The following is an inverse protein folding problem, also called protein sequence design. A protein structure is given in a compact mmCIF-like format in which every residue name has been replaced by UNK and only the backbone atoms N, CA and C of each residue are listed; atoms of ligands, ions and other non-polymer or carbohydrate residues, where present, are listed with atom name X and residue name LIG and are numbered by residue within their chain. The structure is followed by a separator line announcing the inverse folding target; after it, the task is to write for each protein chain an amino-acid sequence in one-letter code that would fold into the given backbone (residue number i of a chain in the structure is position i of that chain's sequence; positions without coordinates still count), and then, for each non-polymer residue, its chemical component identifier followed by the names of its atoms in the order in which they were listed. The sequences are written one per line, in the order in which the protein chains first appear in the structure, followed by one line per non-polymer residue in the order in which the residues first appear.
data_IF_030579227369
#
_entry.id   IF_030579227369
#
_cell.length_a   1.000
_cell.length_b   1.000
_cell.length_c   1.000
_cell.angle_alpha   90.00
_cell.angle_beta   90.00
_cell.angle_gamma   90.00
#
_symmetry.space_group_name_H-M   'P 1'
#
loop_
_entity.id
_entity.type
_entity.pdbx_description
1 polymer ?
#
# COMPACT_ATOMS: atom_id res chain seq x y z
N UNK A 1 -13.73 13.31 -4.82
CA UNK A 1 -13.35 12.02 -4.51
C UNK A 1 -11.90 11.28 -4.83
N UNK A 2 -10.75 12.09 -4.35
CA UNK A 2 -9.02 12.13 -4.87
C UNK A 2 -8.97 10.95 -3.73
N UNK A 3 -8.61 9.70 -4.09
CA UNK A 3 -7.61 8.48 -3.65
C UNK A 3 -6.23 8.81 -4.05
N UNK A 4 -5.17 8.50 -3.06
CA UNK A 4 -3.96 8.54 -3.41
C UNK A 4 -3.57 7.67 -4.98
N UNK A 5 -4.45 6.29 -5.14
CA UNK A 5 -4.24 5.31 -6.00
C UNK A 5 -4.51 6.27 -7.68
N UNK A 6 -5.77 7.31 -7.32
CA UNK A 6 -5.78 7.96 -8.46
C UNK A 6 -4.61 9.00 -8.56
N UNK A 7 -4.19 10.02 -7.98
CA UNK A 7 -3.36 10.81 -8.28
C UNK A 7 -1.91 10.10 -8.38
N UNK A 8 -1.61 8.65 -7.51
CA UNK A 8 -0.21 7.95 -8.54
C UNK A 8 -0.53 7.78 -9.33
N UNK A 9 -1.56 7.19 -10.09
CA UNK A 9 -2.17 6.92 -11.57
C UNK A 9 -1.49 7.98 -12.54
N UNK A 10 -2.24 8.85 -12.22
CA UNK A 10 -2.40 10.73 -12.79
C UNK A 10 -0.56 11.61 -12.40
N UNK A 11 0.37 11.09 -12.10
CA UNK A 11 1.49 11.50 -12.01
C UNK A 11 2.56 10.26 -12.44
N UNK A 12 2.00 9.44 -13.07
CA UNK A 12 2.61 8.22 -13.37
C UNK A 12 3.72 7.29 -12.51
N UNK A 13 2.97 7.12 -11.45
CA UNK A 13 3.69 6.17 -11.10
C UNK A 13 3.68 4.68 -11.41
N UNK A 14 5.45 3.90 -11.12
CA UNK A 14 5.52 2.71 -11.68
C UNK A 14 5.51 1.93 -10.57
N UNK A 15 4.60 2.08 -9.58
CA UNK A 15 4.98 0.67 -8.41
C UNK A 15 3.88 1.45 -7.63
N UNK A 16 2.46 1.07 -7.59
CA UNK A 16 1.41 1.29 -6.32
C UNK A 16 1.29 0.35 -5.61
N UNK A 17 1.27 0.88 -4.05
CA UNK A 17 1.05 -0.11 -3.08
C UNK A 17 -0.56 0.66 -2.67
N UNK A 18 -1.49 -0.12 -2.58
CA UNK A 18 -2.52 0.77 -2.27
C UNK A 18 -3.06 -0.52 -0.55
N UNK A 19 -3.04 0.69 0.51
CA UNK A 19 -3.40 0.29 1.59
C UNK A 19 -4.38 0.91 2.19
N UNK A 20 -4.87 0.70 3.80
CA UNK A 20 -6.02 0.97 3.85
C UNK A 20 -6.48 2.53 3.81
N UNK A 21 -7.30 2.70 4.27
CA UNK A 21 -8.21 3.81 4.40
C UNK A 21 -7.39 5.75 4.53
N UNK A 22 -7.03 6.58 4.60
CA UNK A 22 -6.42 7.54 5.23
C UNK A 22 -6.90 7.68 7.07
N UNK A 23 -7.78 7.48 7.31
CA UNK A 23 -7.37 7.91 8.91
C UNK A 23 -6.79 6.64 9.02
N UNK A 24 -6.15 5.27 8.25
CA UNK A 24 -5.15 4.35 9.40
C UNK A 24 -4.27 4.57 8.73
N UNK A 25 -3.29 5.24 7.99
CA UNK A 25 -2.68 5.40 7.03
C UNK A 25 -1.09 3.88 8.05
N UNK A 26 -0.93 3.87 8.67
CA UNK A 26 0.04 2.65 9.12
C UNK A 26 -0.50 1.54 10.26
N UNK A 27 -2.17 1.50 9.70
CA UNK A 27 -2.68 0.74 10.64
C UNK A 27 -3.73 0.76 11.63
N UNK A 28 -5.17 -0.42 12.11
CA UNK A 28 -6.34 0.33 12.46
C UNK A 28 -6.07 -0.25 14.08
N UNK A 29 -6.14 0.85 14.94
CA UNK A 29 -5.92 0.96 16.12
C UNK A 29 -7.39 0.21 16.42
N UNK A 30 -7.86 -0.13 16.10
CA UNK A 30 -9.49 -0.43 16.37
C UNK A 30 -9.34 -2.73 16.34
N UNK A 31 -8.82 -3.09 15.51
CA UNK A 31 -8.12 -4.41 15.83
C UNK A 31 -7.43 -4.68 16.21
N UNK A 32 -7.53 -6.30 17.31
CA UNK A 32 -7.04 -6.89 18.22
C UNK A 32 -5.25 -6.90 18.03
N UNK A 33 -4.61 -6.92 18.42
CA UNK A 33 -2.82 -6.51 18.30
C UNK A 33 -2.44 -7.10 17.27
N UNK A 34 -3.04 -8.57 17.54
CA UNK A 34 -2.34 -9.97 16.78
C UNK A 34 -2.31 -9.48 14.99
N UNK A 35 -3.96 -9.31 14.71
CA UNK A 35 -4.50 -8.61 13.48
C UNK A 35 -3.78 -7.64 13.22
N UNK A 36 -3.96 -6.38 13.67
CA UNK A 36 -3.04 -5.30 13.24
C UNK A 36 -1.87 -5.45 13.35
N UNK A 37 -0.92 -5.90 13.92
CA UNK A 37 0.35 -6.70 13.25
C UNK A 37 0.51 -7.24 12.28
N UNK A 38 -0.61 -8.49 11.33
CA UNK A 38 -0.68 -9.10 10.37
C UNK A 38 -0.98 -8.00 9.19
N UNK A 39 -2.08 -6.80 9.36
CA UNK A 39 -2.30 -6.00 8.45
C UNK A 39 -0.90 -5.35 8.22
N UNK A 40 -0.28 -4.48 8.98
CA UNK A 40 0.95 -4.10 9.02
C UNK A 40 2.11 -4.69 8.38
N UNK A 41 2.05 -6.02 8.93
CA UNK A 41 3.34 -7.18 8.60
C UNK A 41 3.03 -7.43 6.72
N UNK A 42 1.87 -7.58 6.40
CA UNK A 42 1.60 -7.75 4.40
C UNK A 42 1.91 -6.59 4.05
N UNK A 43 1.43 -5.20 4.67
CA UNK A 43 1.74 -4.27 3.91
C UNK A 43 3.53 -3.65 3.64
N UNK A 44 3.81 -3.70 4.60
CA UNK A 44 5.49 -4.00 4.41
C UNK A 44 5.88 -5.33 3.15
N UNK A 45 5.54 -6.37 3.71
CA UNK A 45 5.93 -7.24 2.46
C UNK A 45 5.89 -7.18 1.30
N UNK A 46 4.37 -6.49 1.17
CA UNK A 46 3.64 -6.16 -0.49
C UNK A 46 4.63 -4.71 -0.83
N UNK A 47 4.97 -4.04 0.19
CA UNK A 47 5.97 -2.58 -0.85
C UNK A 47 7.38 -3.15 -0.76
N UNK A 48 8.17 -3.80 0.30
CA UNK A 48 9.18 -4.38 0.03
C UNK A 48 9.32 -4.81 -1.39
N UNK A 49 8.79 -6.03 -1.24
CA UNK A 49 8.46 -6.95 -2.96
C UNK A 49 8.25 -5.93 -4.10
N UNK A 50 7.54 -4.99 -3.86
CA UNK A 50 7.29 -3.91 -5.04
C UNK A 50 8.53 -3.31 -5.41
N UNK A 51 9.57 -2.86 -4.52
CA UNK A 51 10.86 -2.39 -4.51
C UNK A 51 11.71 -3.11 -5.28
N UNK A 52 11.58 -4.85 -4.77
CA UNK A 52 12.94 -5.43 -5.44
C UNK A 52 12.45 -5.91 -7.25
N UNK A 53 11.20 -5.70 -7.76
CA UNK A 53 10.20 -5.62 -8.74
C UNK A 53 11.22 -5.60 -9.79
N UNK A 54 11.76 -5.69 -10.61
CA UNK A 54 12.03 -5.15 -11.98
C UNK A 54 10.38 -4.42 -12.68
N UNK A 55 10.49 -2.98 -13.39
CA UNK A 55 10.32 -2.33 -14.04
C UNK A 55 9.80 -2.42 -15.20
N UNK A 56 8.66 -2.85 -15.71
CA UNK A 56 8.26 -3.37 -17.00
C UNK A 56 7.29 -2.30 -17.44
N UNK A 57 6.18 -2.19 -16.84
CA UNK A 57 5.36 -1.41 -16.71
C UNK A 57 4.51 -0.87 -15.37
N UNK A 58 3.53 0.08 -15.24
CA UNK A 58 2.92 0.17 -13.80
C UNK A 58 2.13 -0.88 -13.23
N UNK A 59 2.55 -1.11 -12.36
CA UNK A 59 2.35 -2.45 -11.20
C UNK A 59 1.49 -1.93 -10.22
N UNK A 60 0.49 -2.88 -9.16
CA UNK A 60 -0.35 -2.74 -8.33
C UNK A 60 -0.07 -3.53 -7.80
N UNK A 61 0.77 -3.50 -6.73
CA UNK A 61 1.05 -4.81 -5.73
C UNK A 61 0.02 -4.94 -4.60
#
# INVERSE_FOLDING_TARGET
MATIVTISKSVGANRIVPTVAIPYPVGDASLEKDKEYMVRRNLVDRAVKALTTKVQEATFF
#
